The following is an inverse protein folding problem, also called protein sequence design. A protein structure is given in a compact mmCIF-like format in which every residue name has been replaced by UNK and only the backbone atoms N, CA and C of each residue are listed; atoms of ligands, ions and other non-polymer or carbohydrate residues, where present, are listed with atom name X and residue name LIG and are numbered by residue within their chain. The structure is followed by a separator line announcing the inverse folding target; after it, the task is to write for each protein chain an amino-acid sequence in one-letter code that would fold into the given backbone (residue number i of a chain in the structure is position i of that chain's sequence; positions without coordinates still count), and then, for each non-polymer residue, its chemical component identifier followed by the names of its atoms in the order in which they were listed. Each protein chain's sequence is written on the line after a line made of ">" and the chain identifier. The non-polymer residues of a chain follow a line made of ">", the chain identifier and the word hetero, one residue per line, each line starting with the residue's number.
data_IF_621729440650
#
_entry.id   IF_621729440650
#
_cell.length_a   1.000
_cell.length_b   1.000
_cell.length_c   1.000
_cell.angle_alpha   90.00
_cell.angle_beta   90.00
_cell.angle_gamma   90.00
#
_symmetry.space_group_name_H-M   'P 1'
#
loop_
_entity.id
_entity.type
_entity.pdbx_description
1 polymer ?
#
# COMPACT_ATOMS: atom_id res chain seq x y z
N UNK A 1 -14.45 -8.21 18.93
CA UNK A 1 -13.61 -7.09 18.55
C UNK A 1 -13.71 -6.74 17.31
N UNK A 2 -14.28 -5.74 17.08
CA UNK A 2 -13.97 -4.79 15.36
C UNK A 2 -12.18 -5.08 15.19
N UNK A 3 -12.04 -6.04 14.34
CA UNK A 3 -10.22 -5.57 13.68
C UNK A 3 -10.15 -4.30 13.10
N UNK A 4 -9.92 -3.41 13.91
CA UNK A 4 -9.32 -1.89 12.67
C UNK A 4 -8.72 -2.01 12.07
N UNK A 5 -9.31 -1.91 10.39
CA UNK A 5 -8.21 -2.19 9.40
C UNK A 5 -7.36 -1.55 9.19
N UNK A 6 -5.99 -1.60 9.34
CA UNK A 6 -4.80 -0.44 9.15
C UNK A 6 -4.35 -0.43 7.80
N UNK A 7 -4.85 0.52 7.04
CA UNK A 7 -4.39 0.42 5.44
C UNK A 7 -2.92 1.02 5.09
N UNK A 8 -2.46 1.61 6.19
CA UNK A 8 -1.11 2.41 6.05
C UNK A 8 -0.01 0.77 6.37
N UNK A 9 -0.24 -0.09 7.27
CA UNK A 9 0.23 -1.24 7.38
C UNK A 9 0.00 -2.32 6.26
N UNK A 10 -0.97 -2.40 5.26
CA UNK A 10 -1.18 -3.46 4.35
C UNK A 10 -0.56 -2.88 3.50
N UNK A 11 -0.31 -1.28 3.00
CA UNK A 11 0.53 -0.90 1.98
C UNK A 11 1.69 -1.50 2.02
N UNK A 12 2.29 -1.32 3.04
CA UNK A 12 3.85 -1.36 3.71
C UNK A 12 3.64 -2.79 3.36
N UNK A 13 3.11 -3.79 3.73
CA UNK A 13 3.36 -5.45 3.39
C UNK A 13 3.24 -5.59 2.07
N UNK A 14 2.14 -4.64 0.97
CA UNK A 14 2.21 -5.08 -0.03
C UNK A 14 3.64 -4.56 -0.89
N UNK A 15 4.08 -3.33 -0.64
CA UNK A 15 5.73 -2.46 -0.65
C UNK A 15 6.55 -3.94 -0.75
N UNK A 16 6.47 -4.14 0.51
CA UNK A 16 7.82 -5.46 1.06
C UNK A 16 7.23 -6.67 0.09
N UNK A 17 6.26 -7.01 0.12
CA UNK A 17 6.03 -8.69 -1.19
C UNK A 17 6.77 -8.20 -2.26
N UNK A 18 6.41 -6.62 -2.71
CA UNK A 18 6.87 -6.61 -4.52
C UNK A 18 8.21 -5.91 -4.31
N UNK A 19 9.30 -5.85 -3.16
CA UNK A 19 10.58 -5.91 -2.88
C UNK A 19 10.64 -4.46 -3.33
N UNK A 20 9.43 -3.42 -3.29
CA UNK A 20 9.82 -1.91 -3.12
C UNK A 20 10.42 -0.89 -2.27
N UNK A 21 11.43 -0.82 -2.38
CA UNK A 21 11.73 0.26 -1.21
C UNK A 21 10.62 1.71 -1.46
N UNK A 22 10.79 2.52 -0.03
CA UNK A 22 10.06 3.42 0.21
C UNK A 22 10.35 4.74 -0.50
N UNK A 23 11.32 4.55 -1.01
CA UNK A 23 12.22 5.67 -1.81
C UNK A 23 11.91 5.86 -3.13
N UNK A 24 11.15 4.50 -3.75
CA UNK A 24 11.00 3.89 -5.29
C UNK A 24 9.51 4.32 -5.25
N UNK A 25 8.37 3.75 -4.42
CA UNK A 25 7.09 4.50 -3.61
C UNK A 25 7.00 6.00 -4.13
N UNK A 26 7.88 6.71 -3.49
CA UNK A 26 7.79 7.70 -3.42
C UNK A 26 7.96 8.58 -4.54
N UNK A 27 9.32 8.05 -5.75
CA UNK A 27 9.22 8.87 -7.05
C UNK A 27 7.96 8.28 -7.98
N UNK A 28 7.32 7.61 -7.35
CA UNK A 28 6.42 6.69 -8.33
C UNK A 28 4.83 7.79 -8.27
N UNK A 29 5.01 8.33 -6.96
CA UNK A 29 4.18 8.75 -6.47
C UNK A 29 4.01 10.43 -6.60
N UNK A 30 5.22 10.79 -7.30
CA UNK A 30 5.37 12.27 -7.84
C UNK A 30 5.94 12.61 -6.61
N UNK A 31 6.24 13.91 -7.30
CA UNK A 31 7.56 14.93 -6.64
C UNK A 31 7.44 15.57 -5.04
N UNK A 32 6.05 15.59 -4.44
CA UNK A 32 5.74 15.62 -3.44
C UNK A 32 5.87 14.56 -2.55
N UNK A 33 6.41 13.30 -3.12
CA UNK A 33 6.53 12.36 -1.75
C UNK A 33 7.80 12.25 -2.00
N UNK A 34 8.37 11.61 -0.56
CA UNK A 34 9.74 11.30 -0.02
C UNK A 34 9.21 10.06 1.33
N UNK A 35 10.53 9.52 0.80
CA UNK A 35 10.99 8.01 2.26
C UNK A 35 10.04 8.31 3.58
N UNK A 36 10.27 9.99 3.91
CA UNK A 36 9.49 10.31 5.18
C UNK A 36 8.44 10.06 5.31
N UNK A 37 7.81 10.95 3.92
CA UNK A 37 5.84 11.09 3.94
C UNK A 37 5.54 9.99 4.01
N UNK A 38 6.11 8.79 2.78
CA UNK A 38 5.76 7.16 2.75
C UNK A 38 5.74 6.46 4.30
N UNK A 39 6.96 6.57 4.69
CA UNK A 39 7.00 6.34 6.33
C UNK A 39 5.63 6.66 7.46
N UNK A 40 5.35 7.78 7.27
CA UNK A 40 4.09 8.39 7.79
C UNK A 40 2.95 8.01 7.31
N UNK A 41 3.08 7.44 5.71
CA UNK A 41 1.91 6.83 5.55
C UNK A 41 1.13 5.64 5.42
N UNK A 42 2.66 5.01 6.21
CA UNK A 42 2.21 3.51 6.19
C UNK A 42 2.00 3.38 7.41
N UNK A 43 1.72 4.47 8.74
CA UNK A 43 2.04 4.20 10.14
C UNK A 43 0.15 5.19 10.55
N UNK A 44 -0.24 5.45 9.19
CA UNK A 44 -1.87 5.88 9.23
C UNK A 44 -2.86 4.79 9.17
N UNK A 45 -4.04 4.21 10.16
CA UNK A 45 -4.72 3.82 10.32
C UNK A 45 -5.51 3.30 8.85
N UNK A 46 -6.33 4.98 8.74
CA UNK A 46 -6.46 5.12 7.23
C UNK A 46 -6.07 6.23 6.53
N UNK A 47 -6.33 5.76 5.20
CA UNK A 47 -5.28 6.30 3.80
C UNK A 47 -6.56 7.40 3.40
N UNK A 48 -6.22 8.55 2.79
CA UNK A 48 -7.27 9.10 2.04
C UNK A 48 -7.86 8.21 1.13
N UNK A 49 -8.93 8.18 0.09
CA UNK A 49 -9.51 7.47 -0.72
C UNK A 49 -8.35 7.66 -2.03
N UNK A 50 -8.20 9.43 -2.29
CA UNK A 50 -7.77 9.60 -3.58
C UNK A 50 -6.19 9.10 -3.92
N UNK A 51 -5.62 8.95 -2.31
CA UNK A 51 -4.08 8.70 -1.90
C UNK A 51 -3.95 7.07 -1.98
N UNK A 52 -5.30 6.46 -1.49
CA UNK A 52 -4.94 4.91 -1.82
C UNK A 52 -4.86 4.38 -3.19
N UNK A 53 -5.82 5.00 -3.97
CA UNK A 53 -6.15 4.93 -5.29
C UNK A 53 -4.74 5.37 -6.27
N UNK A 54 -4.30 6.36 -5.68
CA UNK A 54 -2.48 6.66 -6.55
C UNK A 54 -1.89 5.44 -6.13
N UNK A 55 -2.08 5.00 -4.88
CA UNK A 55 -1.04 4.08 -4.51
C UNK A 55 -1.56 2.64 -5.10
N UNK A 56 -2.58 2.57 -5.53
CA UNK A 56 -3.10 1.30 -5.99
C UNK A 56 -2.74 1.17 -7.36
N UNK A 57 -2.49 2.22 -8.28
CA UNK A 57 -2.13 2.57 -9.62
C UNK A 57 -0.73 2.46 -9.40
N UNK A 58 0.49 2.99 -8.83
CA UNK A 58 1.43 2.31 -8.46
C UNK A 58 1.84 1.16 -8.45
N UNK A 59 1.38 0.35 -7.12
CA UNK A 59 1.80 -1.11 -7.03
C UNK A 59 0.77 -1.89 -8.13
N UNK A 60 -0.23 -1.18 -8.42
CA UNK A 60 -0.79 -2.64 -9.54
C UNK A 60 -1.57 -3.09 -8.45
N UNK A 61 -2.10 -2.50 -7.52
CA UNK A 61 -2.58 -3.68 -6.57
C UNK A 61 -4.34 -3.02 -6.06
N UNK A 62 -5.54 -4.00 -6.20
CA UNK A 62 -6.61 -3.16 -5.99
C UNK A 62 -6.51 -2.53 -4.65
N UNK A 63 -7.31 -1.14 -5.14
CA UNK A 63 -7.56 -0.84 -3.30
C UNK A 63 -8.26 -1.42 -2.32
N UNK A 64 -9.26 -2.33 -2.74
CA UNK A 64 -9.51 -3.27 -2.17
C UNK A 64 -8.81 -3.98 -1.41
N UNK A 65 -7.63 -4.47 -1.42
CA UNK A 65 -6.49 -5.01 -0.90
C UNK A 65 -6.00 -4.42 -0.24
N UNK A 66 -5.92 -3.05 0.31
CA UNK A 66 -5.14 -2.72 1.14
C UNK A 66 -6.20 -2.10 2.18
N UNK A 67 -7.81 -2.26 1.72
CA UNK A 67 -8.99 -2.26 2.39
C UNK A 67 -9.29 -3.03 3.67
N UNK A 68 -8.93 -4.35 3.09
CA UNK A 68 -9.56 -5.72 3.44
C UNK A 68 -8.31 -7.15 3.60
N UNK A 69 -7.23 -6.54 4.05
CA UNK A 69 -6.20 -7.16 3.93
C UNK A 69 -5.84 -8.55 4.70
N UNK A 70 -5.78 -9.69 3.58
CA UNK A 70 -5.68 -11.40 4.13
C UNK A 70 -4.40 -11.45 3.36
N UNK A 71 -3.49 -12.29 4.13
CA UNK A 71 -2.38 -12.82 4.15
C UNK A 71 -2.49 -13.73 2.95
N UNK A 72 -3.48 -14.86 2.69
CA UNK A 72 -3.47 -15.61 1.46
C UNK A 72 -4.35 -14.91 0.21
N UNK A 73 -5.09 -13.60 0.65
CA UNK A 73 -5.71 -13.50 -0.38
C UNK A 73 -4.30 -12.51 -1.26
N UNK A 74 -3.47 -12.12 -0.50
CA UNK A 74 -1.97 -10.70 -0.84
C UNK A 74 -1.06 -11.85 -1.60
N UNK A 75 -1.23 -12.68 -1.24
CA UNK A 75 -0.27 -13.91 -1.99
C UNK A 75 -0.90 -13.93 -3.05
N UNK A 76 -2.26 -14.15 -3.49
CA UNK A 76 -2.55 -14.27 -4.47
C UNK A 76 -3.06 -13.47 -5.78
N UNK A 77 -3.01 -12.03 -5.23
CA UNK A 77 -3.35 -10.96 -5.88
C UNK A 77 -1.95 -10.68 -6.53
N UNK A 78 -1.10 -11.18 -5.97
CA UNK A 78 0.94 -10.99 -6.75
C UNK A 78 1.34 -11.20 -7.41
N UNK A 79 0.56 -12.96 -7.34
CA UNK A 79 0.75 -14.14 -8.53
C UNK A 79 -0.08 -13.53 -9.37
N UNK A 80 -1.11 -13.04 -9.08
CA UNK A 80 -1.95 -12.85 -10.42
C UNK A 80 -1.66 -11.58 -11.36
N UNK A 81 -1.19 -11.01 -10.60
CA UNK A 81 -0.43 -9.23 -11.05
C UNK A 81 1.04 -9.02 -12.05
N UNK A 82 1.32 -10.45 -11.21
CA UNK A 82 3.00 -10.18 -11.61
C UNK A 82 4.00 -11.76 -12.17
#
# INVERSE_FOLDING_TARGET
>A
MEQKIHQGRNVKRFREMLNIKQEALAYDLGEDWNQKKISLLEQKDVIEDNLLKQISAVLKIPVEAFQNFDEEQAINIISNTF
#
